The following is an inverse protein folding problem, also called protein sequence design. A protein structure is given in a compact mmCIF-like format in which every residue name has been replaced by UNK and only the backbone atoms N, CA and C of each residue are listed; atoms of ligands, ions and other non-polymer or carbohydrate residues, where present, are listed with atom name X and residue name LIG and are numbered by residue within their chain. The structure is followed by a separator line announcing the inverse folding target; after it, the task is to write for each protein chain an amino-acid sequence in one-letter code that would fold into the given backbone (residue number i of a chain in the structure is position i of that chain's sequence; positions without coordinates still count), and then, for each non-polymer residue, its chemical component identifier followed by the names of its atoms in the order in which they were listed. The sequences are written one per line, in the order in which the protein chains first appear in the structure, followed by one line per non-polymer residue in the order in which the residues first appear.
data_IF_638458866441
#
_entry.id   IF_638458866441
#
_cell.length_a   1.000
_cell.length_b   1.000
_cell.length_c   1.000
_cell.angle_alpha   90.00
_cell.angle_beta   90.00
_cell.angle_gamma   90.00
#
_symmetry.space_group_name_H-M   'P 1'
#
loop_
_entity.id
_entity.type
_entity.pdbx_description
1 polymer ?
#
# COMPACT_ATOMS: atom_id res chain seq x y z
N UNK A 1 -22.15 7.67 -58.94
CA UNK A 1 -23.09 7.01 -57.61
C UNK A 1 -22.19 6.65 -57.23
N UNK A 2 -22.02 6.93 -55.85
CA UNK A 2 -21.29 5.93 -54.87
C UNK A 2 -20.89 6.30 -53.49
N UNK A 3 -22.19 6.64 -52.46
CA UNK A 3 -22.01 7.91 -51.72
C UNK A 3 -21.86 6.67 -50.13
N UNK A 4 -20.20 6.70 -49.93
CA UNK A 4 -19.59 5.91 -48.63
C UNK A 4 -20.03 6.72 -47.70
N UNK A 5 -21.10 5.70 -46.93
CA UNK A 5 -21.25 5.94 -45.09
C UNK A 5 -20.68 5.22 -44.78
N UNK A 6 -20.04 6.32 -43.90
CA UNK A 6 -19.25 6.08 -42.35
C UNK A 6 -20.06 5.70 -41.65
N UNK A 7 -20.00 4.60 -40.43
CA UNK A 7 -20.85 4.30 -39.57
C UNK A 7 -19.91 5.08 -38.06
N UNK A 8 -20.98 5.87 -37.70
CA UNK A 8 -20.97 7.03 -36.63
C UNK A 8 -20.54 6.16 -35.20
N UNK A 9 -19.71 5.91 -34.10
CA UNK A 9 -19.75 5.36 -33.13
C UNK A 9 -21.00 6.43 -32.32
N UNK A 10 -21.53 5.70 -31.02
CA UNK A 10 -22.57 6.54 -30.40
C UNK A 10 -21.78 7.08 -29.24
N UNK A 11 -21.82 8.27 -28.95
CA UNK A 11 -21.21 8.97 -27.99
C UNK A 11 -21.28 8.55 -26.66
N UNK A 12 -20.77 8.11 -25.68
CA UNK A 12 -21.38 7.67 -24.30
C UNK A 12 -21.80 9.20 -23.64
N UNK A 13 -22.91 8.81 -23.42
CA UNK A 13 -23.41 9.93 -22.60
C UNK A 13 -23.15 9.94 -21.20
N UNK A 14 -22.97 11.43 -21.03
CA UNK A 14 -22.34 11.86 -19.93
C UNK A 14 -23.34 11.02 -18.59
N UNK A 15 -22.87 10.92 -17.68
CA UNK A 15 -23.76 9.95 -16.20
C UNK A 15 -24.29 11.21 -16.07
N UNK A 16 -26.00 10.94 -15.72
CA UNK A 16 -26.62 11.88 -14.72
C UNK A 16 -25.89 12.45 -13.49
N UNK A 17 -25.63 13.67 -13.71
CA UNK A 17 -25.39 14.72 -12.19
C UNK A 17 -26.00 13.93 -11.48
N UNK A 18 -26.22 13.63 -9.79
CA UNK A 18 -26.58 13.42 -8.93
C UNK A 18 -27.14 14.25 -8.16
N UNK A 19 -28.57 14.79 -8.65
CA UNK A 19 -28.91 16.16 -7.90
C UNK A 19 -29.27 16.25 -6.01
N UNK A 20 -28.49 16.97 -5.53
CA UNK A 20 -28.42 17.01 -4.01
C UNK A 20 -30.05 16.90 -3.70
N UNK A 21 -30.65 17.13 -4.31
CA UNK A 21 -32.25 16.97 -3.81
C UNK A 21 -32.81 15.59 -3.83
N UNK A 22 -32.25 15.26 -4.98
CA UNK A 22 -32.80 13.57 -5.02
C UNK A 22 -32.29 12.46 -4.25
N UNK A 23 -31.14 13.13 -3.43
CA UNK A 23 -30.78 12.51 -2.32
C UNK A 23 -31.57 12.55 -1.15
N UNK A 24 -32.01 13.51 -1.00
CA UNK A 24 -32.64 13.92 0.10
C UNK A 24 -34.25 13.54 0.03
N UNK A 25 -34.98 12.67 -1.31
CA UNK A 25 -35.78 12.08 -1.18
C UNK A 25 -35.91 11.01 -0.94
N UNK A 26 -34.92 10.49 -1.00
CA UNK A 26 -34.38 8.73 -1.44
C UNK A 26 -34.12 8.67 0.25
N UNK A 27 -35.05 9.13 1.22
CA UNK A 27 -34.72 8.30 2.55
C UNK A 27 -34.90 6.77 2.41
N UNK A 28 -33.06 6.47 3.33
CA UNK A 28 -32.86 4.76 3.19
C UNK A 28 -34.60 4.48 3.89
N UNK A 29 -34.86 3.74 3.76
CA UNK A 29 -35.64 2.66 4.10
C UNK A 29 -34.96 1.91 4.91
N UNK A 30 -34.28 1.92 5.78
CA UNK A 30 -33.14 1.34 6.47
C UNK A 30 -33.90 0.03 6.94
N UNK A 31 -35.07 0.06 7.16
CA UNK A 31 -36.04 -1.60 7.21
C UNK A 31 -35.83 -2.54 6.59
N UNK A 32 -35.60 -2.17 5.42
CA UNK A 32 -35.58 -3.26 4.08
C UNK A 32 -33.92 -3.80 4.00
N UNK A 33 -32.77 -2.90 4.69
CA UNK A 33 -31.59 -3.70 4.59
C UNK A 33 -31.57 -5.15 5.63
N UNK A 34 -30.97 -5.87 4.74
CA UNK A 34 -30.80 -7.08 5.39
C UNK A 34 -29.92 -7.11 6.71
N UNK A 35 -30.46 -7.87 8.21
CA UNK A 35 -29.98 -7.71 9.22
C UNK A 35 -28.22 -7.80 9.27
N UNK A 36 -27.72 -8.21 8.69
CA UNK A 36 -26.12 -8.66 8.50
C UNK A 36 -25.27 -7.48 8.27
N UNK A 37 -26.23 -6.58 7.49
CA UNK A 37 -25.46 -5.23 6.92
C UNK A 37 -25.63 -3.78 7.54
N UNK A 38 -27.07 -4.38 8.64
CA UNK A 38 -27.39 -3.14 9.67
C UNK A 38 -25.86 -3.35 11.14
N UNK A 39 -25.50 -4.21 11.35
CA UNK A 39 -24.92 -4.24 12.38
C UNK A 39 -23.20 -3.42 11.72
N UNK A 40 -23.17 -3.62 10.54
CA UNK A 40 -21.84 -2.56 10.53
C UNK A 40 -21.80 -1.49 9.60
N UNK A 41 -23.17 -0.88 9.59
CA UNK A 41 -23.55 0.69 9.57
C UNK A 41 -23.49 1.50 10.40
N UNK A 42 -22.47 1.25 11.74
CA UNK A 42 -21.98 1.98 12.43
C UNK A 42 -21.79 3.19 12.39
N UNK A 43 -22.56 4.27 11.92
CA UNK A 43 -22.41 6.06 11.46
C UNK A 43 -21.93 5.93 13.20
N UNK A 44 -20.51 5.95 13.66
CA UNK A 44 -19.65 6.60 14.55
C UNK A 44 -20.06 8.04 13.95
N UNK A 45 -20.87 9.36 14.90
CA UNK A 45 -21.09 10.46 14.35
C UNK A 45 -19.38 11.06 15.06
N UNK A 46 -19.23 11.85 14.19
CA UNK A 46 -17.75 12.37 14.51
C UNK A 46 -17.67 12.89 16.36
N UNK A 47 -16.37 13.10 16.72
CA UNK A 47 -16.35 13.21 17.70
C UNK A 47 -16.56 14.58 18.05
N UNK A 48 -17.45 15.39 19.33
CA UNK A 48 -17.70 16.30 19.67
C UNK A 48 -16.25 17.58 19.49
N UNK A 49 -16.50 18.62 18.38
CA UNK A 49 -15.28 19.64 18.23
C UNK A 49 -15.52 20.14 19.75
N UNK A 50 -14.23 19.82 20.62
CA UNK A 50 -13.86 20.79 21.52
C UNK A 50 -13.61 22.12 21.48
N UNK A 51 -14.30 23.32 21.04
CA UNK A 51 -14.01 24.50 21.16
C UNK A 51 -13.21 25.00 22.00
N UNK A 52 -12.03 25.12 22.62
CA UNK A 52 -10.93 26.06 23.31
C UNK A 52 -10.99 26.98 23.22
N UNK A 53 -12.29 27.57 24.14
CA UNK A 53 -12.16 29.60 24.29
C UNK A 53 -10.82 29.76 24.77
N UNK A 54 -10.29 30.14 23.74
CA UNK A 54 -9.10 31.42 24.48
C UNK A 54 -10.07 32.40 25.14
N UNK A 55 -9.38 32.72 26.17
CA UNK A 55 -10.14 33.86 27.45
C UNK A 55 -8.99 35.45 26.62
N UNK A 56 -9.95 35.98 26.64
CA UNK A 56 -9.18 37.23 26.88
C UNK A 56 -8.21 38.48 27.50
N UNK A 57 -7.03 38.54 27.74
CA UNK A 57 -6.45 39.56 28.44
C UNK A 57 -6.23 40.79 27.66
N UNK A 58 -7.19 41.96 28.33
CA UNK A 58 -6.81 43.31 28.34
C UNK A 58 -6.17 43.62 28.78
N UNK A 59 -4.82 44.44 28.45
CA UNK A 59 -4.22 45.88 28.94
C UNK A 59 -3.54 45.99 28.84
N UNK A 60 -3.10 47.54 28.09
CA UNK A 60 -2.14 48.10 29.03
C UNK A 60 -0.92 49.03 27.89
N UNK A 61 -0.97 49.86 26.96
CA UNK A 61 -0.37 51.13 26.87
C UNK A 61 1.21 51.14 26.04
N UNK A 62 1.60 52.18 26.21
CA UNK A 62 2.25 52.84 25.18
C UNK A 62 3.14 53.61 24.90
N UNK A 63 4.47 53.54 23.93
CA UNK A 63 5.34 54.52 23.49
C UNK A 63 5.73 54.62 22.36
N UNK A 64 5.79 55.50 21.15
CA UNK A 64 6.61 56.29 20.54
C UNK A 64 8.12 55.88 19.78
N UNK A 65 8.64 56.69 18.82
CA UNK A 65 8.11 57.72 17.81
C UNK A 65 9.05 58.04 16.94
N UNK A 66 8.39 58.44 15.72
CA UNK A 66 9.28 59.10 14.72
C UNK A 66 10.54 58.03 13.85
N UNK A 67 9.89 57.96 12.80
CA UNK A 67 10.95 58.60 11.01
C UNK A 67 10.33 58.02 9.83
N UNK A 68 9.81 59.23 10.03
CA UNK A 68 9.42 59.47 8.28
C UNK A 68 10.67 59.42 7.41
N UNK A 69 10.81 58.90 6.54
CA UNK A 69 11.24 58.84 5.12
C UNK A 69 10.69 58.36 3.97
N UNK A 70 10.64 59.13 3.17
CA UNK A 70 10.13 58.28 1.68
C UNK A 70 10.63 57.34 1.00
N UNK A 71 9.88 56.39 0.25
CA UNK A 71 10.72 55.85 -0.77
C UNK A 71 9.38 54.84 -1.26
N UNK A 72 8.53 55.66 -2.81
CA UNK A 72 7.47 55.00 -3.01
C UNK A 72 7.77 53.87 -3.77
N UNK A 73 7.41 52.85 -4.11
CA UNK A 73 7.07 51.89 -4.60
C UNK A 73 6.45 50.58 -4.50
N UNK A 74 5.55 50.10 -4.93
CA UNK A 74 5.47 48.57 -5.14
C UNK A 74 4.23 48.51 -3.94
N UNK A 75 2.76 48.70 -4.36
CA UNK A 75 1.50 48.18 -3.58
C UNK A 75 1.40 46.91 -4.76
N UNK A 76 1.49 45.64 -3.96
CA UNK A 76 1.17 44.17 -4.38
C UNK A 76 -0.14 43.96 -4.04
N UNK A 77 -0.67 44.30 -5.08
CA UNK A 77 -2.35 44.53 -5.11
C UNK A 77 -2.85 43.05 -4.62
N UNK A 78 -4.09 43.58 -3.18
CA UNK A 78 -4.22 42.70 -2.80
C UNK A 78 -5.47 41.96 -3.91
N UNK A 79 -5.23 40.73 -4.23
CA UNK A 79 -5.28 39.66 -5.03
C UNK A 79 -6.99 39.66 -5.09
N UNK A 80 -7.82 39.77 -6.14
CA UNK A 80 -9.09 40.17 -5.85
C UNK A 80 -9.86 38.76 -5.20
N UNK A 81 -11.32 39.05 -5.26
CA UNK A 81 -11.45 37.56 -4.36
C UNK A 81 -11.76 36.46 -5.47
N UNK A 82 -11.57 36.85 -6.87
CA UNK A 82 -11.74 36.05 -8.19
C UNK A 82 -10.41 35.27 -8.20
N UNK A 83 -9.30 36.28 -7.92
CA UNK A 83 -7.60 35.02 -8.13
C UNK A 83 -7.71 34.22 -6.65
N UNK A 84 -8.23 34.55 -5.47
CA UNK A 84 -8.16 33.59 -4.36
C UNK A 84 -8.92 32.10 -4.86
N UNK A 85 -9.71 32.54 -5.24
CA UNK A 85 -11.28 31.30 -5.64
C UNK A 85 -10.14 30.43 -6.92
N UNK A 86 -9.74 30.82 -7.61
CA UNK A 86 -9.10 30.43 -9.02
C UNK A 86 -8.15 29.91 -8.06
N UNK A 87 -7.07 30.36 -7.58
CA UNK A 87 -6.07 29.73 -6.94
C UNK A 87 -6.13 28.43 -6.11
N UNK A 88 -7.73 29.05 -5.20
CA UNK A 88 -8.31 27.63 -4.92
C UNK A 88 -8.71 26.26 -5.35
N UNK A 89 -8.84 26.94 -6.66
CA UNK A 89 -9.74 25.87 -7.03
C UNK A 89 -8.35 24.98 -7.87
N UNK A 90 -7.24 25.79 -7.95
CA UNK A 90 -6.15 25.33 -8.31
C UNK A 90 -5.45 24.55 -7.83
N UNK A 91 -5.31 24.71 -6.47
CA UNK A 91 -4.93 23.83 -5.51
C UNK A 91 -5.85 22.47 -5.27
N UNK A 92 -6.92 22.84 -5.58
CA UNK A 92 -8.19 21.63 -5.55
C UNK A 92 -7.99 20.71 -6.15
N UNK A 93 -7.62 21.30 -7.89
CA UNK A 93 -7.19 20.55 -8.69
C UNK A 93 -6.07 19.61 -8.83
N UNK A 94 -4.91 20.25 -8.52
CA UNK A 94 -3.61 19.95 -8.06
C UNK A 94 -4.01 18.69 -7.04
N UNK A 95 -4.21 18.87 -6.10
CA UNK A 95 -4.34 17.81 -4.73
C UNK A 95 -5.29 16.54 -5.30
N UNK A 96 -6.35 17.07 -6.53
CA UNK A 96 -7.32 15.54 -7.19
C UNK A 96 -6.30 14.73 -8.08
N UNK A 97 -5.66 16.04 -8.51
CA UNK A 97 -4.85 15.38 -9.54
C UNK A 97 -3.52 14.19 -8.46
N UNK A 98 -3.05 14.78 -7.80
CA UNK A 98 -2.12 14.33 -6.86
C UNK A 98 -2.82 12.84 -6.39
N UNK A 99 -4.36 12.96 -5.95
CA UNK A 99 -4.81 12.10 -5.07
C UNK A 99 -5.27 10.55 -6.04
N UNK A 100 -5.20 11.10 -7.90
CA UNK A 100 -5.66 10.57 -8.56
C UNK A 100 -4.44 9.94 -9.31
N UNK A 101 -3.11 10.24 -9.20
CA UNK A 101 -1.46 9.78 -9.60
C UNK A 101 -1.08 9.25 -8.06
N UNK A 102 -1.52 9.15 -7.12
CA UNK A 102 -1.43 8.11 -5.68
C UNK A 102 -2.57 6.91 -6.21
N UNK A 103 -3.54 7.36 -6.08
CA UNK A 103 -4.67 6.28 -6.57
C UNK A 103 -4.13 4.87 -7.66
N UNK A 104 -3.14 5.78 -8.77
CA UNK A 104 -2.96 4.76 -10.12
C UNK A 104 -2.26 4.36 -10.25
N UNK A 105 -1.35 3.86 -8.75
CA UNK A 105 -0.58 2.69 -8.78
C UNK A 105 -0.53 2.05 -7.99
N UNK A 106 -1.51 1.15 -8.23
CA UNK A 106 -2.04 -0.05 -8.17
C UNK A 106 -2.72 -1.08 -8.79
N UNK A 107 -2.74 -2.36 -9.34
CA UNK A 107 -3.56 -2.49 -10.26
C UNK A 107 -4.33 -2.63 -10.23
N UNK A 108 -5.28 -2.49 -11.48
CA UNK A 108 -6.70 -2.46 -12.03
C UNK A 108 -6.99 -3.49 -12.33
N UNK A 109 -6.71 -4.24 -11.41
CA UNK A 109 -7.33 -5.90 -11.05
C UNK A 109 -8.28 -5.66 -10.17
N UNK A 110 -9.31 -5.48 -10.13
CA UNK A 110 -9.88 -5.24 -8.98
C UNK A 110 -11.39 -6.25 -9.71
N UNK A 111 -11.51 -7.33 -9.43
CA UNK A 111 -12.29 -8.73 -9.72
C UNK A 111 -13.27 -8.47 -10.20
N UNK A 112 -14.12 -8.94 -11.40
CA UNK A 112 -14.88 -8.50 -12.28
C UNK A 112 -16.22 -9.20 -11.76
N UNK A 113 -17.70 -8.38 -11.41
CA UNK A 113 -18.73 -9.24 -10.93
C UNK A 113 -19.17 -10.39 -11.05
N UNK A 114 -18.74 -10.98 -12.71
CA UNK A 114 -19.11 -12.72 -13.06
C UNK A 114 -17.92 -13.30 -12.34
N UNK A 115 -16.89 -13.18 -12.51
CA UNK A 115 -15.45 -13.73 -11.69
C UNK A 115 -16.26 -13.69 -10.44
N UNK A 116 -16.44 -13.13 -9.32
CA UNK A 116 -17.10 -13.21 -7.97
C UNK A 116 -18.41 -13.84 -7.56
N UNK A 117 -19.16 -14.11 -8.63
CA UNK A 117 -20.16 -14.50 -8.58
C UNK A 117 -19.85 -15.96 -8.90
N UNK A 118 -18.99 -16.29 -9.96
CA UNK A 118 -18.83 -17.75 -9.96
C UNK A 118 -17.74 -18.24 -8.89
N UNK A 119 -17.03 -17.76 -8.41
CA UNK A 119 -15.85 -17.93 -6.71
C UNK A 119 -17.65 -18.09 -5.72
N UNK A 120 -18.24 -17.04 -5.42
CA UNK A 120 -19.18 -17.50 -4.87
C UNK A 120 -20.40 -18.45 -4.69
N UNK A 121 -20.40 -18.90 -6.02
CA UNK A 121 -20.92 -20.51 -6.16
C UNK A 121 -20.08 -21.80 -5.89
N UNK A 122 -18.99 -21.25 -6.14
CA UNK A 122 -18.11 -22.53 -5.91
C UNK A 122 -17.58 -23.18 -4.73
N UNK A 123 -18.53 -22.42 -3.77
CA UNK A 123 -17.46 -23.05 -2.40
C UNK A 123 -16.62 -22.84 -1.90
N UNK A 124 -16.11 -23.46 -0.80
CA UNK A 124 -14.55 -22.90 -0.01
C UNK A 124 -13.55 -22.89 -0.95
N UNK A 125 -13.37 -23.23 -2.30
CA UNK A 125 -12.71 -23.38 -3.57
C UNK A 125 -12.59 -22.08 -4.23
N UNK A 126 -13.96 -21.91 -4.65
CA UNK A 126 -14.04 -20.49 -5.24
C UNK A 126 -13.95 -19.34 -4.09
N UNK A 127 -14.35 -18.80 -2.89
CA UNK A 127 -13.65 -18.06 -2.12
C UNK A 127 -12.51 -17.97 -2.06
N UNK A 128 -11.34 -18.89 -1.91
CA UNK A 128 -10.24 -19.02 -1.87
C UNK A 128 -9.35 -18.60 -3.47
N UNK A 129 -10.39 -18.75 -4.53
CA UNK A 129 -9.84 -18.20 -5.59
C UNK A 129 -10.00 -16.63 -5.30
N UNK A 130 -10.91 -15.83 -5.10
CA UNK A 130 -11.69 -14.69 -4.88
C UNK A 130 -10.50 -14.20 -3.92
N UNK A 131 -9.93 -14.70 -2.88
CA UNK A 131 -9.50 -14.30 -1.52
C UNK A 131 -7.81 -14.36 -2.59
N UNK A 132 -7.01 -15.14 -3.22
CA UNK A 132 -6.12 -15.07 -4.02
C UNK A 132 -6.32 -13.60 -4.78
N UNK A 133 -7.32 -13.66 -5.68
CA UNK A 133 -7.13 -12.28 -6.56
C UNK A 133 -6.98 -11.03 -5.71
N UNK A 134 -7.85 -10.96 -4.74
CA UNK A 134 -7.66 -9.79 -4.06
C UNK A 134 -6.28 -9.83 -3.27
N UNK A 135 -6.00 -10.63 -2.82
CA UNK A 135 -4.70 -10.35 -1.61
C UNK A 135 -3.33 -10.95 -2.44
N UNK A 136 -3.43 -10.80 -4.27
CA UNK A 136 -2.07 -11.12 -4.87
C UNK A 136 -0.72 -9.94 -4.47
N UNK A 137 0.28 -10.61 -4.54
CA UNK A 137 0.81 -9.55 -3.70
C UNK A 137 1.06 -8.57 -2.59
N UNK A 138 -0.24 -8.93 -1.77
CA UNK A 138 0.04 -8.59 -0.52
C UNK A 138 0.51 -9.69 0.94
N UNK A 139 -0.37 -10.73 0.05
CA UNK A 139 -0.09 -11.81 1.09
C UNK A 139 0.51 -13.05 0.37
N UNK A 140 1.16 -13.85 1.16
CA UNK A 140 2.37 -14.97 0.61
C UNK A 140 2.20 -15.90 1.79
N UNK A 141 2.28 -17.21 1.92
CA UNK A 141 2.55 -18.51 2.47
C UNK A 141 3.86 -19.34 2.02
N UNK A 142 4.59 -18.99 3.20
CA UNK A 142 5.72 -20.04 2.85
C UNK A 142 5.24 -21.45 3.76
N UNK A 143 5.59 -22.11 3.04
CA UNK A 143 5.33 -23.83 2.90
C UNK A 143 6.61 -24.24 3.78
N UNK A 144 7.50 -24.06 2.99
CA UNK A 144 8.97 -24.85 4.38
C UNK A 144 8.85 -23.66 5.32
N UNK A 145 9.18 -22.74 5.74
CA UNK A 145 8.44 -21.94 7.10
C UNK A 145 7.17 -22.44 7.81
N UNK A 146 6.06 -22.69 7.23
CA UNK A 146 4.68 -23.15 7.76
C UNK A 146 4.01 -21.59 8.10
N UNK A 147 4.83 -20.29 7.64
CA UNK A 147 4.39 -19.27 8.18
C UNK A 147 3.95 -18.54 6.91
N UNK A 148 2.72 -17.27 7.42
CA UNK A 148 2.57 -15.97 6.59
C UNK A 148 3.04 -15.05 6.48
N UNK A 149 3.32 -14.52 5.13
CA UNK A 149 4.12 -13.02 5.01
C UNK A 149 3.09 -12.09 4.59
N UNK A 150 3.57 -10.60 4.86
CA UNK A 150 2.59 -9.52 4.44
C UNK A 150 3.46 -8.59 4.23
N UNK A 151 2.95 -8.32 2.74
CA UNK A 151 3.77 -7.52 2.11
C UNK A 151 3.98 -5.89 2.26
N UNK A 152 5.37 -5.62 2.39
CA UNK A 152 5.57 -4.05 3.43
C UNK A 152 5.88 -2.85 2.58
N UNK A 153 4.51 -3.23 1.34
CA UNK A 153 5.83 -1.93 0.19
C UNK A 153 6.82 -2.25 -0.38
N UNK A 154 7.90 -2.50 -0.03
CA UNK A 154 9.28 -3.03 -0.15
C UNK A 154 10.20 -4.42 -0.11
N UNK A 155 9.76 -5.13 1.26
CA UNK A 155 9.83 -6.13 1.28
C UNK A 155 8.71 -7.09 1.44
N UNK A 156 8.76 -8.24 2.05
CA UNK A 156 8.04 -9.46 2.70
C UNK A 156 8.34 -9.30 4.10
N UNK A 157 7.48 -8.89 5.44
CA UNK A 157 7.70 -9.57 6.43
C UNK A 157 6.76 -10.54 7.30
N UNK A 158 7.41 -11.10 8.43
CA UNK A 158 6.11 -12.52 8.73
C UNK A 158 5.53 -11.73 9.58
N UNK A 159 4.07 -12.38 9.66
CA UNK A 159 3.14 -11.99 9.91
C UNK A 159 3.23 -12.51 11.02
N UNK A 160 3.40 -11.88 12.21
CA UNK A 160 3.55 -12.39 14.00
C UNK A 160 2.22 -12.39 14.40
N UNK A 161 1.18 -11.69 14.18
CA UNK A 161 -0.14 -11.47 14.81
C UNK A 161 -1.56 -11.86 14.67
N UNK A 162 -0.84 -12.75 12.83
CA UNK A 162 -2.81 -13.22 12.25
C UNK A 162 -2.85 -12.29 11.48
N UNK A 163 -2.27 -10.83 11.25
CA UNK A 163 -3.02 -10.05 10.41
C UNK A 163 -3.61 -10.15 8.94
N UNK A 164 -3.62 -11.84 8.76
CA UNK A 164 -3.56 -12.14 7.13
C UNK A 164 -5.12 -12.63 7.15
N UNK A 165 -5.69 -13.25 8.43
CA UNK A 165 -6.72 -13.49 8.97
C UNK A 165 -8.04 -12.38 8.62
N UNK A 166 -7.64 -10.76 8.88
CA UNK A 166 -8.29 -9.65 8.57
C UNK A 166 -8.43 -9.29 7.37
N UNK A 167 -7.51 -10.35 6.54
CA UNK A 167 -7.31 -9.97 5.28
C UNK A 167 -8.98 -10.89 4.54
N UNK A 168 -9.44 -12.07 5.15
CA UNK A 168 -10.65 -12.45 5.02
C UNK A 168 -11.60 -11.33 4.85
N UNK A 169 -11.26 -10.25 5.60
CA UNK A 169 -12.21 -8.75 5.67
C UNK A 169 -13.01 -8.42 4.43
N UNK A 170 -11.56 -8.09 3.89
CA UNK A 170 -11.49 -7.72 2.44
C UNK A 170 -12.72 -8.16 1.97
N UNK A 171 -12.42 -9.79 1.58
CA UNK A 171 -13.38 -10.75 0.57
C UNK A 171 -14.92 -10.09 0.92
N UNK A 172 -15.54 -10.27 2.12
CA UNK A 172 -16.47 -10.35 2.89
C UNK A 172 -17.01 -8.94 2.43
N UNK A 173 -16.15 -7.76 2.86
CA UNK A 173 -16.57 -6.30 2.13
C UNK A 173 -17.01 -6.62 0.66
N UNK A 174 -16.08 -6.89 -0.35
CA UNK A 174 -16.48 -7.13 -1.74
C UNK A 174 -17.44 -8.16 -2.06
N UNK A 175 -17.63 -8.70 -1.36
CA UNK A 175 -18.89 -9.72 -1.47
C UNK A 175 -20.32 -9.17 -1.27
N UNK A 176 -19.64 -8.64 0.18
CA UNK A 176 -21.33 -7.13 0.60
C UNK A 176 -21.72 -6.12 -0.37
N UNK A 177 -20.84 -5.79 -1.38
CA UNK A 177 -20.80 -4.97 -2.23
C UNK A 177 -21.15 -5.53 -3.98
N UNK A 178 -20.87 -6.68 -3.98
CA UNK A 178 -22.09 -7.24 -4.42
C UNK A 178 -23.19 -7.54 -4.29
N UNK A 179 -23.48 -8.22 -2.98
CA UNK A 179 -24.71 -8.09 -2.34
C UNK A 179 -25.50 -7.09 -2.35
N UNK A 180 -25.04 -6.04 -2.06
CA UNK A 180 -25.64 -4.49 -2.63
C UNK A 180 -26.19 -4.76 -3.85
N UNK A 181 -25.53 -4.68 -4.59
CA UNK A 181 -25.37 -4.58 -6.27
C UNK A 181 -26.54 -5.46 -6.95
N UNK A 182 -27.12 -6.58 -6.17
CA UNK A 182 -27.33 -7.61 -6.68
C UNK A 182 -28.90 -7.37 -5.62
N UNK A 183 -29.13 -6.96 -4.64
CA UNK A 183 -30.53 -6.26 -4.13
C UNK A 183 -30.91 -5.05 -5.01
N UNK A 184 -30.30 -4.11 -5.46
CA UNK A 184 -30.65 -2.87 -5.84
C UNK A 184 -31.22 -3.57 -7.22
N UNK A 185 -30.88 -4.43 -8.42
CA UNK A 185 -31.10 -5.08 -9.63
C UNK A 185 -32.70 -5.96 -8.76
N UNK A 186 -32.78 -6.69 -8.28
CA UNK A 186 -33.91 -6.81 -8.01
C UNK A 186 -34.82 -6.08 -7.36
N UNK A 187 -34.76 -5.28 -7.06
CA UNK A 187 -35.91 -3.76 -6.96
C UNK A 187 -36.17 -2.82 -8.40
N UNK A 188 -34.74 -3.03 -9.26
CA UNK A 188 -35.44 -2.47 -10.11
C UNK A 188 -35.96 -3.39 -11.11
N UNK A 189 -35.92 -4.89 -11.01
CA UNK A 189 -36.83 -6.26 -11.96
C UNK A 189 -38.02 -5.80 -10.83
N UNK A 190 -38.37 -5.77 -10.24
CA UNK A 190 -39.72 -5.68 -9.35
C UNK A 190 -40.62 -4.70 -10.01
N UNK A 191 -39.93 -3.23 -10.02
CA UNK A 191 -40.67 -1.50 -10.22
C UNK A 191 -40.82 -1.69 -12.12
N UNK A 192 -40.18 -2.79 -12.76
CA UNK A 192 -40.20 -3.20 -14.20
C UNK A 192 -41.35 -3.95 -14.42
N UNK A 193 -41.93 -4.86 -13.54
CA UNK A 193 -42.98 -6.17 -13.21
C UNK A 193 -41.88 -7.03 -14.24
N UNK A 194 -40.64 -7.11 -14.10
CA UNK A 194 -39.85 -8.35 -14.87
C UNK A 194 -39.66 -9.38 -13.46
N UNK A 195 -40.50 -10.03 -13.23
CA UNK A 195 -40.65 -11.48 -12.19
C UNK A 195 -39.27 -12.61 -12.41
N UNK A 196 -38.82 -12.42 -13.91
CA UNK A 196 -37.58 -13.68 -13.75
C UNK A 196 -36.34 -13.13 -13.69
N UNK A 197 -36.06 -11.56 -14.11
CA UNK A 197 -34.91 -10.94 -13.43
C UNK A 197 -34.90 -10.77 -11.75
N UNK A 198 -35.98 -10.32 -11.35
CA UNK A 198 -36.34 -10.44 -9.93
C UNK A 198 -36.14 -11.84 -9.12
N UNK A 199 -36.62 -12.68 -9.12
CA UNK A 199 -36.04 -14.03 -9.11
C UNK A 199 -34.56 -14.31 -9.06
N UNK A 200 -34.43 -13.99 -10.33
CA UNK A 200 -32.47 -14.40 -10.49
C UNK A 200 -31.70 -13.64 -9.80
N UNK A 201 -31.80 -11.95 -9.67
CA UNK A 201 -30.89 -11.07 -8.86
C UNK A 201 -31.61 -11.65 -7.02
N UNK A 202 -32.73 -11.97 -6.69
CA UNK A 202 -32.59 -12.69 -5.25
C UNK A 202 -31.94 -14.16 -5.18
N UNK A 203 -32.10 -14.24 -6.09
CA UNK A 203 -31.09 -15.62 -5.95
C UNK A 203 -29.57 -15.57 -5.82
N UNK A 204 -29.35 -14.64 -6.59
CA UNK A 204 -27.50 -14.30 -6.87
C UNK A 204 -26.92 -13.26 -5.20
N UNK A 205 -28.20 -12.38 -4.93
CA UNK A 205 -27.94 -12.08 -3.30
C UNK A 205 -28.22 -13.01 -2.08
N UNK A 206 -28.99 -13.96 -2.40
CA UNK A 206 -28.52 -14.83 -1.28
C UNK A 206 -27.63 -16.15 -1.28
N UNK A 207 -26.95 -16.37 -2.39
CA UNK A 207 -26.06 -16.33 -2.70
C UNK A 207 -24.45 -15.82 -1.70
N UNK A 208 -24.66 -14.29 -1.92
CA UNK A 208 -23.59 -13.84 -1.25
C UNK A 208 -24.02 -13.39 0.41
N UNK A 209 -25.22 -13.59 0.02
CA UNK A 209 -25.49 -13.18 1.69
C UNK A 209 -24.94 -14.78 2.75
N UNK A 210 -25.33 -15.63 1.92
CA UNK A 210 -24.67 -16.99 2.62
C UNK A 210 -23.18 -16.77 2.77
N UNK A 211 -22.71 -16.89 1.61
CA UNK A 211 -21.11 -16.63 2.24
C UNK A 211 -20.60 -15.82 2.94
N UNK A 212 -21.03 -14.73 3.31
CA UNK A 212 -20.42 -13.13 4.28
C UNK A 212 -21.03 -14.28 5.35
N UNK A 213 -21.96 -14.99 5.87
CA UNK A 213 -22.37 -15.57 7.17
C UNK A 213 -21.72 -16.67 7.29
N UNK A 214 -20.91 -17.75 6.17
CA UNK A 214 -20.02 -18.78 6.42
C UNK A 214 -18.79 -18.01 6.55
N UNK A 215 -17.87 -16.57 6.28
CA UNK A 215 -16.97 -15.92 6.29
C UNK A 215 -16.22 -15.61 7.62
N UNK A 216 -17.88 -15.50 8.36
CA UNK A 216 -17.98 -15.33 9.84
C UNK A 216 -17.22 -16.37 10.74
N UNK A 217 -17.34 -17.61 10.54
CA UNK A 217 -17.25 -18.57 11.11
C UNK A 217 -15.49 -19.03 11.48
N UNK A 218 -14.97 -19.31 12.21
CA UNK A 218 -13.40 -19.27 12.27
C UNK A 218 -13.08 -20.38 11.22
N UNK A 219 -13.68 -21.48 11.24
CA UNK A 219 -13.08 -23.12 10.68
C UNK A 219 -13.11 -22.95 9.00
N UNK A 220 -14.50 -21.94 8.92
CA UNK A 220 -14.50 -21.71 7.32
C UNK A 220 -13.99 -20.70 7.17
N UNK A 221 -13.18 -19.55 7.01
CA UNK A 221 -11.95 -18.85 7.04
C UNK A 221 -10.72 -19.04 7.30
N UNK A 222 -10.85 -20.59 8.21
CA UNK A 222 -8.68 -21.37 8.34
C UNK A 222 -9.07 -21.98 6.74
N UNK A 223 -10.10 -22.53 6.30
CA UNK A 223 -10.27 -23.44 5.09
C UNK A 223 -9.90 -22.92 3.89
N UNK A 224 -10.72 -21.49 3.74
CA UNK A 224 -10.48 -20.61 2.77
C UNK A 224 -8.76 -19.76 2.43
N UNK A 225 -8.09 -19.82 3.95
CA UNK A 225 -6.80 -19.47 3.78
C UNK A 225 -5.81 -20.90 3.37
N UNK A 226 -6.27 -22.03 4.31
CA UNK A 226 -5.61 -23.19 3.31
C UNK A 226 -5.34 -23.49 2.04
N UNK A 227 -6.69 -23.27 1.62
CA UNK A 227 -6.85 -23.48 0.01
C UNK A 227 -6.42 -22.35 -0.68
N UNK A 228 -6.19 -21.00 -0.43
CA UNK A 228 -5.76 -19.57 -0.74
C UNK A 228 -4.09 -20.04 -1.15
N UNK A 229 -3.51 -20.77 -0.05
CA UNK A 229 -1.49 -20.70 0.04
C UNK A 229 -1.97 -22.42 -0.81
N UNK A 230 -2.90 -23.66 -1.34
CA UNK A 230 -2.29 -24.45 -1.10
C UNK A 230 -2.68 -24.54 -2.93
N UNK A 231 -1.88 -25.24 -3.81
CA UNK A 231 -2.12 -25.83 -5.33
C UNK A 231 -0.84 -24.69 -6.33
N UNK A 232 -1.47 -24.73 -7.69
CA UNK A 232 -0.99 -24.11 -8.35
C UNK A 232 -1.62 -22.57 -8.86
N UNK A 233 -0.68 -21.51 -8.83
CA UNK A 233 -1.44 -20.23 -9.12
C UNK A 233 -1.80 -19.87 -7.38
N UNK A 234 -1.54 -20.66 -6.32
CA UNK A 234 -2.03 -20.14 -5.07
C UNK A 234 -0.93 -18.82 -4.32
N UNK A 235 -1.44 -18.52 -3.29
CA UNK A 235 -0.27 -17.19 -2.38
C UNK A 235 0.58 -18.42 -1.80
N UNK A 236 0.95 -19.51 -2.35
CA UNK A 236 2.40 -20.30 -1.52
C UNK A 236 3.26 -19.86 -2.04
N UNK A 237 4.12 -19.93 -1.14
CA UNK A 237 5.70 -19.84 -1.93
C UNK A 237 6.84 -21.10 -1.50
N UNK A 238 7.07 -21.91 -2.18
CA UNK A 238 8.44 -22.34 -1.94
C UNK A 238 9.49 -21.32 -1.10
N UNK A 239 10.19 -22.24 0.52
CA UNK A 239 11.08 -21.28 1.00
C UNK A 239 12.22 -21.30 0.07
N UNK A 240 12.96 -21.45 -0.82
CA UNK A 240 13.83 -21.49 -1.67
C UNK A 240 13.26 -20.14 -3.05
N UNK A 241 11.51 -19.98 -3.13
CA UNK A 241 11.08 -18.58 -3.62
C UNK A 241 11.73 -17.09 -3.23
N UNK A 242 12.33 -17.24 -1.95
CA UNK A 242 12.37 -16.06 -1.65
C UNK A 242 13.80 -15.11 -1.90
N UNK A 243 14.56 -14.05 -1.60
CA UNK A 243 15.49 -13.57 -1.93
C UNK A 243 16.33 -14.00 -3.35
N UNK A 244 15.70 -14.83 -4.45
CA UNK A 244 16.81 -15.43 -5.78
C UNK A 244 17.38 -14.76 -6.17
N UNK A 245 17.37 -13.33 -6.33
CA UNK A 245 18.27 -12.27 -6.98
C UNK A 245 19.11 -11.72 -5.83
N UNK A 246 20.50 -11.94 -5.89
CA UNK A 246 21.21 -11.59 -4.97
C UNK A 246 22.13 -9.88 -4.72
N UNK A 247 21.75 -9.20 -6.05
CA UNK A 247 21.39 -8.07 -6.26
C UNK A 247 20.92 -6.97 -5.54
N UNK A 248 19.61 -7.40 -5.10
CA UNK A 248 19.07 -6.75 -4.47
C UNK A 248 18.61 -6.67 -3.19
N UNK A 249 18.60 -5.62 -2.89
CA UNK A 249 18.56 -4.73 -1.23
C UNK A 249 17.52 -4.21 -0.82
N UNK A 250 16.31 -5.12 -0.13
CA UNK A 250 15.27 -4.11 0.26
C UNK A 250 15.94 -3.18 1.39
N UNK A 251 15.70 -1.95 1.64
CA UNK A 251 15.55 -0.89 2.08
C UNK A 251 13.99 -0.21 2.71
N UNK A 252 13.79 0.92 4.10
CA UNK A 252 12.49 1.23 4.07
C UNK A 252 11.81 1.96 3.24
N UNK A 253 12.80 2.53 2.58
CA UNK A 253 12.31 3.69 1.33
C UNK A 253 12.06 2.72 0.00
N UNK A 254 12.54 1.85 -0.12
CA UNK A 254 12.55 1.32 -1.76
C UNK A 254 13.78 0.05 -1.35
N UNK A 255 13.83 -0.17 -3.18
CA UNK A 255 14.71 -1.66 -3.18
C UNK A 255 16.45 -0.95 -4.46
N UNK A 256 17.33 -1.43 -3.81
CA UNK A 256 18.49 -1.06 -4.32
C UNK A 256 18.32 -2.42 -5.08
N UNK A 257 19.24 -2.14 -6.39
CA UNK A 257 19.24 -3.12 -7.35
C UNK A 257 21.00 -2.66 -7.47
N UNK A 258 22.15 -3.35 -6.96
CA UNK A 258 23.60 -3.32 -7.01
C UNK A 258 24.25 -3.04 -7.81
N UNK A 259 23.58 -4.20 -9.29
CA UNK A 259 24.03 -4.58 -10.35
C UNK A 259 24.11 -3.44 -11.26
N UNK A 260 23.19 -2.97 -10.96
CA UNK A 260 23.03 -1.63 -12.04
C UNK A 260 23.04 0.14 -11.35
N UNK A 261 23.31 -0.31 -10.28
CA UNK A 261 23.05 1.31 -9.43
C UNK A 261 21.93 1.64 -9.52
N UNK A 262 21.04 1.20 -9.34
CA UNK A 262 19.51 1.62 -9.47
C UNK A 262 18.71 1.72 -8.05
N UNK A 263 17.75 2.43 -7.57
CA UNK A 263 17.26 2.43 -6.74
C UNK A 263 15.93 2.43 -7.18
N UNK A 264 14.48 1.92 -6.88
CA UNK A 264 13.35 1.65 -6.93
C UNK A 264 12.73 1.27 -6.02
N UNK A 265 10.85 1.64 -6.18
CA UNK A 265 10.07 1.00 -5.54
C UNK A 265 10.27 -0.26 -5.32
N UNK A 266 10.44 -1.30 -4.46
CA UNK A 266 10.28 -2.57 -4.23
C UNK A 266 8.47 -2.72 -5.35
N UNK A 267 8.68 -4.11 -5.70
CA UNK A 267 7.58 -5.01 -6.20
C UNK A 267 7.14 -6.13 -5.11
N UNK A 268 6.36 -6.68 -5.23
CA UNK A 268 5.95 -7.91 -4.66
C UNK A 268 6.59 -9.08 -5.36
N UNK A 269 6.90 -9.00 -6.66
CA UNK A 269 7.22 -10.53 -7.31
C UNK A 269 8.89 -10.43 -7.22
N UNK A 270 9.31 -9.46 -6.71
CA UNK A 270 11.06 -8.90 -6.19
C UNK A 270 11.54 -10.64 -5.05
N UNK A 271 10.41 -11.03 -4.40
CA UNK A 271 10.14 -11.76 -3.59
C UNK A 271 11.13 -11.76 -2.51
N UNK A 272 11.87 -10.54 -2.10
CA UNK A 272 12.43 -9.91 -1.19
C UNK A 272 12.41 -10.48 0.61
N UNK A 273 12.42 -10.98 1.16
CA UNK A 273 12.50 -10.54 2.72
C UNK A 273 12.99 -10.87 3.68
N UNK A 274 14.50 -10.65 3.00
CA UNK A 274 16.01 -10.35 3.82
C UNK A 274 16.09 -8.70 3.36
N UNK A 275 15.68 -7.86 4.55
CA UNK A 275 15.91 -6.44 4.50
C UNK A 275 16.74 -5.43 5.25
N UNK A 276 17.46 -4.50 4.85
CA UNK A 276 18.19 -3.69 5.63
C UNK A 276 17.32 -2.87 6.26
N UNK A 277 17.89 -2.38 7.79
CA UNK A 277 17.03 -1.44 8.42
C UNK A 277 17.25 -0.14 7.99
N UNK A 278 17.79 0.32 7.79
CA UNK A 278 18.89 1.88 7.66
C UNK A 278 18.18 2.05 5.97
N UNK A 279 17.64 3.28 5.71
CA UNK A 279 17.17 3.86 4.08
C UNK A 279 18.35 4.36 3.27
N UNK A 280 18.25 4.40 2.19
CA UNK A 280 19.15 4.46 1.47
C UNK A 280 18.80 6.02 0.45
N UNK A 281 20.03 6.65 1.10
CA UNK A 281 20.09 8.09 0.92
C UNK A 281 20.78 8.62 -0.57
N UNK A 282 21.18 7.74 -1.30
CA UNK A 282 22.04 7.86 -2.99
C UNK A 282 23.52 7.37 -2.46
N UNK A 283 24.05 7.33 -3.46
CA UNK A 283 25.67 6.86 -3.94
C UNK A 283 26.81 8.03 -3.09
N UNK A 284 25.72 9.37 -3.60
CA UNK A 284 27.10 10.37 -3.31
C UNK A 284 26.48 10.94 -1.83
N UNK A 285 25.37 10.09 -1.27
CA UNK A 285 25.90 10.80 0.28
C UNK A 285 26.95 10.64 1.13
N UNK A 286 27.25 11.78 1.63
CA UNK A 286 28.38 12.13 2.15
C UNK A 286 28.32 11.24 3.69
N UNK A 287 29.31 10.58 4.13
CA UNK A 287 29.27 9.70 5.09
C UNK A 287 30.61 10.38 5.93
N UNK A 288 30.85 10.81 6.62
CA UNK A 288 31.91 11.46 6.91
C UNK A 288 32.74 11.17 8.10
N UNK A 289 31.58 10.88 8.92
CA UNK A 289 32.58 10.12 10.47
C UNK A 289 33.08 8.23 9.70
N UNK A 290 32.08 7.75 8.89
CA UNK A 290 32.75 6.57 8.43
C UNK A 290 33.66 6.76 7.68
N UNK A 291 34.26 7.57 6.44
CA UNK A 291 35.00 7.89 6.10
C UNK A 291 36.63 7.60 6.78
N UNK A 292 36.31 8.89 8.19
CA UNK A 292 37.23 9.20 9.56
C UNK A 292 37.61 7.60 9.77
N UNK A 293 36.76 7.07 10.23
CA UNK A 293 36.84 5.59 10.71
C UNK A 293 37.77 4.85 10.40
N UNK A 294 37.31 4.83 8.50
CA UNK A 294 38.53 3.50 8.37
C UNK A 294 39.86 4.76 7.71
N UNK A 295 40.20 5.47 8.03
CA UNK A 295 41.35 6.56 7.73
C UNK A 295 42.15 5.77 9.05
N UNK A 296 41.39 6.15 10.49
CA UNK A 296 41.85 5.97 11.51
C UNK A 296 42.45 4.42 12.09
N UNK A 297 41.32 3.82 11.45
CA UNK A 297 41.72 1.80 12.01
C UNK A 297 42.89 0.91 10.86
N UNK A 298 42.53 1.71 9.48
CA UNK A 298 43.51 1.73 8.22
C UNK A 298 44.75 2.39 8.71
N UNK A 299 45.12 3.53 9.02
CA UNK A 299 46.08 4.55 8.98
C UNK A 299 46.45 5.20 8.02
N UNK A 300 45.25 5.48 7.40
CA UNK A 300 45.30 6.06 6.11
C UNK A 300 45.65 5.57 4.74
N UNK A 301 45.71 4.02 4.88
CA UNK A 301 46.51 3.34 3.61
C UNK A 301 45.28 3.38 2.39
N UNK A 302 45.37 4.11 2.27
CA UNK A 302 44.23 4.52 0.96
C UNK A 302 43.73 3.00 0.30
N UNK A 303 45.07 1.82 -0.30
CA UNK A 303 45.12 0.68 -0.82
C UNK A 303 43.82 -0.48 -0.19
N UNK A 304 44.39 -0.75 1.20
CA UNK A 304 43.90 -1.31 2.47
C UNK A 304 42.57 -1.03 2.58
N UNK A 305 42.12 0.52 2.29
CA UNK A 305 40.45 0.71 2.28
C UNK A 305 39.86 0.84 1.32
N UNK A 306 40.45 1.05 0.10
CA UNK A 306 39.89 0.65 -1.16
C UNK A 306 39.67 -1.19 -1.33
N UNK A 307 40.47 -1.91 -0.88
CA UNK A 307 40.15 -2.98 -0.92
C UNK A 307 39.20 -4.16 0.21
N UNK A 308 39.07 -3.25 1.69
CA UNK A 308 38.20 -3.30 2.38
C UNK A 308 36.68 -2.77 1.71
N UNK A 309 36.96 -1.73 1.50
CA UNK A 309 35.23 -1.17 0.25
C UNK A 309 34.89 -2.34 -0.27
N UNK A 310 35.78 -3.20 -1.61
CA UNK A 310 35.38 -3.67 -2.19
C UNK A 310 35.02 -5.12 -1.72
N UNK A 311 36.03 -6.05 -0.75
CA UNK A 311 35.35 -7.03 -0.01
C UNK A 311 34.10 -6.63 0.76
N UNK A 312 33.86 -5.79 1.74
CA UNK A 312 32.37 -5.55 1.97
C UNK A 312 30.87 -5.32 1.11
N UNK A 313 31.39 -4.82 -0.15
CA UNK A 313 30.93 -4.95 -1.46
C UNK A 313 30.04 -5.58 -1.69
N UNK A 314 31.53 -6.61 -1.80
CA UNK A 314 31.10 -8.61 -2.06
C UNK A 314 31.05 -9.23 -1.41
N UNK A 315 30.55 -8.71 0.21
CA UNK A 315 30.09 -9.45 0.89
C UNK A 315 28.44 -9.28 1.26
N UNK A 316 28.32 -7.83 1.15
CA UNK A 316 26.85 -7.52 0.59
C UNK A 316 25.86 -7.93 -0.38
N UNK A 317 26.44 -8.78 -1.18
CA UNK A 317 25.71 -9.76 -2.48
C UNK A 317 25.33 -10.78 -1.70
N UNK A 318 26.39 -11.62 -0.95
CA UNK A 318 26.06 -12.70 -0.28
C UNK A 318 26.25 -13.87 -1.45
N UNK A 319 27.22 -13.55 -2.56
CA UNK A 319 27.62 -14.64 -3.31
C UNK A 319 28.99 -15.35 -3.02
N UNK A 320 29.13 -16.46 -3.57
CA UNK A 320 30.43 -17.09 -2.83
C UNK A 320 31.00 -17.61 -4.78
N UNK A 321 30.99 -16.72 -5.26
CA UNK A 321 32.49 -16.45 -6.13
C UNK A 321 33.54 -16.82 -5.91
N UNK A 322 34.35 -16.45 -4.71
CA UNK A 322 35.41 -16.68 -3.92
C UNK A 322 35.94 -17.35 -3.34
N UNK A 323 36.27 -17.86 -2.78
CA UNK A 323 36.62 -19.09 -1.45
C UNK A 323 37.33 -18.70 -0.74
N UNK A 324 37.08 -17.22 -0.76
CA UNK A 324 38.26 -16.64 0.44
C UNK A 324 37.30 -16.39 2.11
N UNK A 325 38.30 -16.46 2.92
CA UNK A 325 38.42 -16.56 4.37
C UNK A 325 38.99 -14.75 4.88
N UNK A 326 38.21 -14.16 5.08
CA UNK A 326 38.91 -12.88 5.66
C UNK A 326 39.55 -12.94 7.24
N UNK A 327 40.23 -12.63 7.90
CA UNK A 327 40.72 -12.63 8.90
C UNK A 327 41.26 -11.11 9.47
N UNK A 328 40.55 -10.93 10.20
CA UNK A 328 40.70 -9.30 11.13
C UNK A 328 41.53 -9.26 12.09
N UNK A 329 43.38 -9.50 11.73
CA UNK A 329 43.69 -9.53 12.41
C UNK A 329 44.02 -7.89 13.27
N UNK A 330 45.17 -8.39 14.21
CA UNK A 330 45.88 -7.14 15.56
C UNK A 330 45.16 -7.24 16.51
N UNK A 331 45.86 -6.68 17.63
CA UNK A 331 46.26 -6.37 18.72
C UNK A 331 44.97 -5.67 19.33
N UNK A 332 44.12 -5.65 20.87
CA UNK A 332 43.34 -5.47 20.60
C UNK A 332 42.82 -3.58 20.77
N UNK A 333 41.87 -2.87 20.28
CA UNK A 333 41.43 -1.64 20.68
C UNK A 333 41.17 -1.04 19.16
N UNK A 334 41.90 -2.41 18.17
CA UNK A 334 41.87 -1.51 16.30
C UNK A 334 40.74 -1.48 15.67
N UNK A 335 39.52 -1.30 16.47
CA UNK A 335 38.17 -0.85 15.20
C UNK A 335 37.82 -2.24 14.85
N UNK A 336 38.24 -3.35 15.13
CA UNK A 336 37.69 -4.49 14.26
C UNK A 336 35.86 -4.80 14.69
N UNK A 337 35.93 -4.89 16.36
CA UNK A 337 34.94 -4.95 16.63
C UNK A 337 33.46 -4.00 16.18
N UNK A 338 33.81 -2.62 16.37
CA UNK A 338 33.37 -1.47 15.95
C UNK A 338 33.04 -1.73 14.61
N UNK A 339 33.73 -2.03 14.03
CA UNK A 339 33.43 -2.23 11.99
C UNK A 339 32.61 -3.12 11.78
N UNK A 340 32.34 -4.53 12.55
CA UNK A 340 31.50 -5.41 12.52
C UNK A 340 29.94 -4.92 13.09
N UNK A 341 30.14 -4.15 14.24
CA UNK A 341 28.98 -3.60 14.66
C UNK A 341 28.47 -2.97 13.92
N UNK A 342 28.85 -1.70 13.07
CA UNK A 342 28.06 -0.84 12.38
C UNK A 342 27.94 -1.46 11.06
N UNK A 343 28.42 -2.37 10.13
CA UNK A 343 27.66 -3.10 9.49
C UNK A 343 26.60 -3.63 9.98
N UNK A 344 26.49 -4.82 11.14
CA UNK A 344 25.33 -5.42 11.62
C UNK A 344 24.16 -4.25 12.06
N UNK A 345 24.28 -2.64 12.02
CA UNK A 345 23.19 -1.83 12.37
C UNK A 345 22.90 -1.35 11.15
N UNK A 346 24.00 -1.05 9.96
CA UNK A 346 23.29 -0.31 8.97
C UNK A 346 22.51 -1.62 8.00
N UNK A 347 23.18 -2.44 8.00
CA UNK A 347 22.68 -3.70 7.45
C UNK A 347 21.53 -4.92 8.32
N UNK A 348 21.59 -4.98 9.14
CA UNK A 348 20.66 -5.41 10.02
C UNK A 348 20.91 -7.87 9.62
N UNK A 349 19.89 -7.95 9.23
CA UNK A 349 19.35 -9.25 9.58
C UNK A 349 20.62 -9.77 7.72
N UNK A 350 21.17 -8.62 6.92
CA UNK A 350 21.43 -9.47 6.14
C UNK A 350 23.51 -9.82 6.38
N UNK A 351 23.28 -9.59 7.37
CA UNK A 351 24.77 -9.64 7.83
C UNK A 351 24.56 -10.31 9.84
N UNK A 352 25.15 -11.65 9.51
CA UNK A 352 24.77 -12.49 10.85
C UNK A 352 26.39 -13.97 10.97
N UNK A 353 26.52 -13.98 11.88
CA UNK A 353 27.28 -15.30 12.38
C UNK A 353 27.11 -16.28 10.81
N UNK A 354 28.24 -16.79 10.22
CA UNK A 354 28.83 -18.26 9.78
C UNK A 354 27.55 -19.48 10.18
N UNK A 355 26.48 -19.93 10.40
CA UNK A 355 25.68 -20.96 11.13
C UNK A 355 25.81 -22.88 10.39
#
# INVERSE_FOLDING_TARGET
MSTFIKPTRPQPEPAPSLDREALTAAALDLDKIPPVLKDRLQLVPPPPVIFLRRRPTIAGGPMAAQATAHCITEVKATPGLEDIQEKARARIEEERQTFSNEGSRGNDSSPTADFLLDCAKTGQIGDARAYISLMMGHHCYDHAAARWYQYQGHYWSEDAVSNIVAGVDQLIEVYEEEAKRWFWRRIKAKKQKDDNAAKEAAKNEGIYLNKIAKLQGKTYRLNVLYLSAAGKNSLGISGEGWDRNPYLIACPNGVIDLGKGAFRPGRPEDSIKTSCPTEWLGEDEPAPRWSRFLEEVFGGDSELIAYVRRLLGYGITGLVIHHILIILWGIGRNGKGTLLEILHFVLGRIVGPIQ
#
